data_IF_814673206073
#
_entry.id   IF_814673206073
#
_cell.length_a   1.000
_cell.length_b   1.000
_cell.length_c   1.000
_cell.angle_alpha   90.00
_cell.angle_beta   90.00
_cell.angle_gamma   90.00
#
_symmetry.space_group_name_H-M   'P 1'
#
loop_
_entity.id
_entity.type
_entity.pdbx_description
1 polymer ?
#
# COMPACT_ATOMS: atom_id res chain seq x y z
N UNK A 1 12.37 17.00 -15.87
CA UNK A 1 11.98 16.91 -14.61
C UNK A 1 11.42 15.41 -14.09
N UNK A 2 11.49 15.52 -12.33
CA UNK A 2 11.15 14.41 -11.60
C UNK A 2 9.98 13.75 -12.30
N UNK A 3 10.03 12.72 -12.14
CA UNK A 3 8.66 11.82 -12.90
C UNK A 3 9.02 10.93 -13.97
N UNK A 4 9.48 11.05 -14.38
CA UNK A 4 9.82 10.97 -16.16
C UNK A 4 10.36 8.96 -16.26
N UNK A 5 11.16 8.42 -15.20
CA UNK A 5 11.89 7.51 -14.78
C UNK A 5 10.89 6.43 -15.40
N UNK A 6 11.36 5.34 -16.32
CA UNK A 6 10.60 4.30 -16.91
C UNK A 6 9.86 5.14 -17.80
N UNK A 7 9.60 5.70 -18.53
CA UNK A 7 8.82 6.33 -19.13
C UNK A 7 9.63 5.84 -20.80
N UNK A 8 8.72 6.10 -21.76
CA UNK A 8 9.43 5.54 -23.45
C UNK A 8 10.32 7.05 -24.02
N UNK A 9 11.10 7.09 -24.86
CA UNK A 9 11.71 7.83 -25.61
C UNK A 9 11.53 7.74 -26.95
N UNK A 10 10.79 8.36 -27.37
CA UNK A 10 10.68 8.23 -28.75
C UNK A 10 11.37 8.83 -29.88
N UNK A 11 11.83 8.67 -30.79
CA UNK A 11 12.26 9.44 -32.22
C UNK A 11 11.14 10.27 -33.30
N UNK A 12 11.66 11.34 -34.12
CA UNK A 12 10.75 12.28 -34.47
C UNK A 12 9.64 11.52 -35.40
N UNK A 13 9.74 10.78 -35.47
CA UNK A 13 9.31 9.36 -35.93
C UNK A 13 8.54 8.36 -35.39
N UNK A 14 8.50 8.58 -34.75
CA UNK A 14 7.17 7.67 -33.56
C UNK A 14 7.99 6.30 -32.93
N UNK A 15 9.42 6.44 -33.38
CA UNK A 15 9.52 4.80 -32.91
C UNK A 15 10.50 4.92 -31.75
N UNK A 16 9.95 3.71 -30.92
CA UNK A 16 10.67 3.64 -30.13
C UNK A 16 11.95 3.83 -29.82
N UNK A 17 12.87 4.60 -29.23
CA UNK A 17 14.31 4.38 -29.15
C UNK A 17 15.02 3.91 -27.71
N UNK A 18 14.11 4.29 -26.93
CA UNK A 18 14.91 3.82 -25.31
C UNK A 18 13.99 4.35 -24.39
N UNK A 19 13.96 3.97 -23.06
CA UNK A 19 13.73 4.20 -22.01
C UNK A 19 14.04 5.01 -20.93
N UNK A 20 13.47 6.24 -20.29
CA UNK A 20 14.55 7.19 -19.37
C UNK A 20 14.92 6.30 -17.90
N UNK A 21 15.96 6.63 -17.92
CA UNK A 21 16.16 5.99 -16.62
C UNK A 21 16.55 6.32 -15.29
N UNK A 22 17.52 7.80 -15.55
CA UNK A 22 17.42 8.55 -14.40
C UNK A 22 18.38 10.46 -14.45
N UNK A 23 17.65 11.27 -13.52
CA UNK A 23 18.44 12.60 -13.96
C UNK A 23 19.93 12.54 -12.78
N UNK A 24 21.01 12.81 -13.37
CA UNK A 24 22.22 13.45 -12.95
C UNK A 24 21.86 14.70 -11.74
N UNK A 25 21.45 15.16 -10.67
CA UNK A 25 21.41 16.41 -10.08
C UNK A 25 22.28 17.09 -10.33
N UNK A 26 23.51 16.88 -10.81
CA UNK A 26 24.77 17.79 -10.62
C UNK A 26 25.22 18.57 -12.13
N UNK A 27 24.44 18.43 -13.26
CA UNK A 27 24.77 19.00 -14.29
C UNK A 27 23.38 19.09 -14.98
N UNK A 28 23.30 20.43 -15.38
CA UNK A 28 22.27 21.41 -16.29
C UNK A 28 21.98 20.29 -17.32
N UNK A 29 20.99 19.63 -17.58
CA UNK A 29 20.09 18.67 -18.89
C UNK A 29 20.94 17.65 -19.25
N UNK A 30 21.23 16.73 -18.38
CA UNK A 30 22.35 15.28 -18.33
C UNK A 30 20.84 14.63 -18.11
N UNK A 31 20.29 13.59 -18.91
CA UNK A 31 18.97 12.71 -18.58
C UNK A 31 19.81 11.69 -19.33
N UNK A 32 19.74 10.58 -18.80
CA UNK A 32 19.65 8.78 -19.17
C UNK A 32 18.81 8.60 -19.41
N UNK A 33 19.33 7.37 -21.03
CA UNK A 33 18.51 6.78 -21.36
C UNK A 33 18.82 5.19 -21.84
N UNK A 34 17.88 4.18 -21.39
CA UNK A 34 18.82 3.36 -22.00
C UNK A 34 17.84 2.76 -23.16
N UNK A 35 19.09 2.19 -24.50
CA UNK A 35 18.68 1.69 -25.83
C UNK A 35 17.85 0.70 -25.72
N UNK A 36 16.74 1.12 -26.65
CA UNK A 36 16.17 -0.19 -27.30
C UNK A 36 16.81 -2.26 -27.11
N UNK A 37 17.79 -1.80 -28.20
CA UNK A 37 18.10 -2.82 -28.30
C UNK A 37 19.01 -3.41 -26.97
N UNK A 38 19.82 -2.61 -25.96
CA UNK A 38 20.17 -3.18 -24.54
C UNK A 38 18.72 -3.35 -23.94
N UNK A 39 17.71 -2.86 -23.68
CA UNK A 39 16.86 -3.88 -23.05
C UNK A 39 15.99 -5.25 -23.51
N UNK A 40 16.38 -4.73 -25.41
CA UNK A 40 15.99 -6.20 -25.60
C UNK A 40 16.97 -7.47 -25.53
N UNK A 41 18.05 -6.84 -25.03
CA UNK A 41 19.59 -7.70 -25.04
C UNK A 41 18.97 -8.36 -23.53
N UNK A 42 18.99 -7.65 -22.92
CA UNK A 42 18.14 -7.92 -20.95
C UNK A 42 16.72 -8.87 -21.55
N UNK A 43 16.27 -8.72 -22.42
CA UNK A 43 15.02 -9.64 -22.08
C UNK A 43 15.23 -11.17 -22.87
N UNK A 44 16.11 -11.01 -24.07
CA UNK A 44 15.93 -12.39 -24.97
C UNK A 44 17.72 -12.88 -24.71
N UNK A 45 18.76 -12.24 -24.26
CA UNK A 45 19.94 -12.63 -24.49
C UNK A 45 20.10 -14.09 -23.09
N UNK A 46 20.91 -14.93 -23.49
CA UNK A 46 21.15 -16.27 -22.31
C UNK A 46 21.02 -15.04 -21.35
N UNK A 47 20.54 -15.68 -20.44
CA UNK A 47 20.26 -15.70 -18.78
C UNK A 47 21.56 -16.19 -18.34
N UNK A 48 22.39 -15.58 -18.14
CA UNK A 48 24.01 -15.52 -17.63
C UNK A 48 23.26 -16.08 -16.21
N UNK A 49 23.59 -16.92 -15.48
CA UNK A 49 23.06 -17.90 -14.39
C UNK A 49 24.17 -16.85 -13.18
N UNK A 50 24.04 -15.69 -12.76
CA UNK A 50 24.59 -14.83 -11.60
C UNK A 50 24.93 -15.75 -10.93
N UNK A 51 26.52 -16.70 -10.50
CA UNK A 51 26.44 -16.81 -8.89
C UNK A 51 26.55 -15.96 -8.01
N UNK A 52 25.27 -15.15 -7.58
CA UNK A 52 24.65 -14.82 -6.57
C UNK A 52 24.79 -16.16 -5.57
N UNK A 53 25.71 -16.22 -4.87
CA UNK A 53 26.19 -16.46 -3.60
C UNK A 53 24.85 -16.98 -3.26
N UNK A 54 24.24 -18.23 -2.82
CA UNK A 54 23.11 -18.12 -1.95
C UNK A 54 23.06 -17.94 0.11
N UNK A 55 23.40 -16.02 -0.26
CA UNK A 55 22.33 -15.17 0.84
C UNK A 55 21.43 -16.21 1.52
N UNK A 56 21.16 -16.91 1.63
CA UNK A 56 19.64 -17.77 2.88
C UNK A 56 19.08 -16.12 2.85
N UNK A 57 17.89 -16.25 1.28
CA UNK A 57 17.28 -14.86 2.05
C UNK A 57 16.40 -15.48 2.96
N UNK A 58 16.09 -15.16 3.94
CA UNK A 58 15.43 -15.42 4.72
C UNK A 58 13.85 -14.37 4.13
N UNK A 59 13.30 -15.67 4.17
CA UNK A 59 11.67 -15.53 3.43
C UNK A 59 11.14 -14.30 3.78
N UNK A 60 11.10 -13.20 3.79
CA UNK A 60 9.90 -12.45 4.20
C UNK A 60 8.63 -12.48 4.22
N UNK A 61 8.32 -12.69 5.18
CA UNK A 61 6.81 -12.80 4.72
C UNK A 61 6.42 -12.22 4.35
N UNK A 62 5.69 -12.42 3.16
CA UNK A 62 5.30 -11.41 2.03
C UNK A 62 3.70 -11.24 2.70
N UNK A 63 3.71 -10.29 3.76
CA UNK A 63 2.27 -9.86 4.14
C UNK A 63 1.57 -9.82 3.12
N UNK A 64 -0.22 -11.04 3.38
CA UNK A 64 -1.10 -10.59 2.29
C UNK A 64 -1.24 -8.98 1.89
N UNK A 65 -1.29 -8.37 0.79
CA UNK A 65 -1.76 -7.42 0.38
C UNK A 65 -3.43 -6.54 0.47
N UNK A 66 -4.12 -7.83 -0.07
CA UNK A 66 -5.21 -7.80 -0.47
C UNK A 66 -6.35 -8.64 -0.07
N UNK A 67 -7.64 -8.61 0.61
CA UNK A 67 -8.65 -9.75 1.20
C UNK A 67 -9.63 -9.46 0.58
N UNK A 68 -10.71 -10.55 0.76
CA UNK A 68 -12.29 -10.42 0.84
C UNK A 68 -13.03 -10.61 2.20
N UNK A 69 -12.83 -9.82 2.82
CA UNK A 69 -13.49 -8.99 4.22
C UNK A 69 -14.78 -10.02 4.70
N UNK A 70 -15.91 -9.93 3.68
CA UNK A 70 -17.58 -10.44 3.74
C UNK A 70 -17.20 -11.48 3.01
N UNK A 71 -16.23 -11.97 2.65
CA UNK A 71 -16.35 -13.17 1.65
C UNK A 71 -17.47 -13.31 0.26
N UNK A 72 -17.63 -12.33 -0.30
CA UNK A 72 -18.76 -12.31 -1.23
C UNK A 72 -17.82 -12.51 -2.66
N UNK A 73 -16.61 -12.74 -2.58
CA UNK A 73 -15.92 -13.13 -3.79
C UNK A 73 -15.70 -11.83 -4.68
N UNK A 74 -15.69 -10.37 -4.20
CA UNK A 74 -14.94 -9.35 -4.84
C UNK A 74 -14.14 -8.71 -3.51
N UNK A 75 -12.42 -8.36 -3.87
CA UNK A 75 -11.85 -7.39 -3.05
C UNK A 75 -12.04 -6.14 -2.49
N UNK A 76 -12.15 -6.17 -1.09
CA UNK A 76 -13.03 -5.08 -0.41
C UNK A 76 -11.82 -4.58 0.99
N UNK A 77 -10.76 -5.26 0.31
CA UNK A 77 -9.55 -4.94 1.74
C UNK A 77 -8.33 -4.74 1.50
N UNK A 78 -7.53 -4.51 1.74
CA UNK A 78 -5.95 -3.86 1.83
C UNK A 78 -5.42 -3.58 2.71
N UNK A 79 -4.50 -4.59 3.16
CA UNK A 79 -3.67 -4.91 4.52
C UNK A 79 -2.07 -4.15 4.44
N UNK A 80 -2.06 -3.56 5.17
CA UNK A 80 -0.60 -2.34 5.54
C UNK A 80 0.36 -3.04 6.43
N UNK A 81 1.29 -3.03 6.50
CA UNK A 81 2.48 -3.14 7.38
C UNK A 81 3.16 -1.64 7.00
N UNK A 82 2.65 -0.91 8.20
CA UNK A 82 3.12 0.53 8.35
C UNK A 82 4.48 0.67 8.40
N UNK A 83 4.94 0.28 9.89
CA UNK A 83 6.36 0.29 10.50
C UNK A 83 7.36 -0.71 10.16
N UNK A 84 6.93 -1.62 8.71
CA UNK A 84 8.06 -2.83 8.17
C UNK A 84 8.54 -3.79 9.22
N UNK A 85 7.82 -4.05 10.11
CA UNK A 85 8.64 -5.23 10.56
C UNK A 85 8.10 -6.85 10.35
N UNK A 86 7.10 -6.99 9.24
CA UNK A 86 6.36 -8.00 8.63
C UNK A 86 5.39 -8.38 9.02
N UNK A 87 4.84 -7.95 10.01
CA UNK A 87 3.35 -7.86 10.24
C UNK A 87 2.19 -6.85 9.47
N UNK A 88 0.87 -7.37 10.08
CA UNK A 88 -0.03 -6.42 9.51
C UNK A 88 -0.24 -5.87 10.91
N UNK A 89 -0.75 -4.32 10.69
CA UNK A 89 -0.73 -3.28 11.79
C UNK A 89 -2.04 -2.76 11.30
N UNK A 90 -2.40 -2.53 9.86
CA UNK A 90 -3.59 -2.36 9.99
C UNK A 90 -4.34 -3.00 8.25
N UNK A 91 -5.85 -2.43 8.27
CA UNK A 91 -6.61 -2.54 6.77
C UNK A 91 -7.39 -2.20 6.63
N UNK A 92 -7.65 -1.38 5.34
CA UNK A 92 -8.28 -0.79 4.90
C UNK A 92 -9.35 -1.21 4.24
N UNK A 93 -10.60 -0.80 4.18
CA UNK A 93 -11.47 -1.43 3.74
C UNK A 93 -13.03 -0.43 2.79
N UNK A 94 -13.36 -1.21 1.54
CA UNK A 94 -14.07 -0.41 1.26
C UNK A 94 -15.51 -1.66 1.01
N UNK A 95 -15.83 -1.72 1.89
CA UNK A 95 -17.17 -2.42 2.45
C UNK A 95 -18.30 -2.20 1.36
N UNK A 96 -18.51 -1.23 1.29
CA UNK A 96 -19.76 -0.95 -0.29
C UNK A 96 -19.39 -1.03 -1.60
N UNK A 97 -18.49 -1.09 -1.98
CA UNK A 97 -17.58 -1.63 -2.95
C UNK A 97 -17.60 -0.56 -4.26
N UNK A 98 -17.43 0.85 -3.93
CA UNK A 98 -17.65 1.85 -4.55
C UNK A 98 -16.22 2.72 -5.07
N UNK A 99 -15.39 1.97 -4.52
CA UNK A 99 -13.29 2.46 -4.73
C UNK A 99 -13.09 3.44 -3.56
N UNK A 100 -14.17 3.64 -2.39
CA UNK A 100 -13.50 4.68 -1.40
C UNK A 100 -13.53 3.69 0.02
N UNK A 101 -12.36 4.04 0.51
CA UNK A 101 -11.81 3.38 1.61
C UNK A 101 -12.95 3.92 3.23
N UNK A 102 -13.98 3.51 3.34
CA UNK A 102 -14.52 3.91 4.33
C UNK A 102 -14.79 3.29 5.84
N UNK A 103 -13.80 2.55 6.21
CA UNK A 103 -13.52 1.26 7.00
C UNK A 103 -11.64 1.52 7.11
N UNK A 104 -11.66 1.10 8.61
CA UNK A 104 -9.86 1.46 8.97
C UNK A 104 -9.94 0.24 10.11
N UNK A 105 -9.33 -0.98 9.97
CA UNK A 105 -9.21 -1.93 10.95
C UNK A 105 -7.38 -1.69 11.59
N UNK A 106 -7.06 -1.15 13.08
CA UNK A 106 -6.40 -1.25 13.02
C UNK A 106 -5.45 -2.29 14.38
N UNK A 107 -4.94 -3.06 14.67
CA UNK A 107 -3.98 -4.25 15.35
C UNK A 107 -2.57 -3.18 15.89
N UNK A 108 -2.99 -3.03 17.23
CA UNK A 108 -1.75 -1.94 17.71
C UNK A 108 -0.98 -2.51 18.56
N UNK A 109 -0.86 -4.23 18.74
CA UNK A 109 0.13 -4.31 18.97
C UNK A 109 0.63 -5.50 18.02
N UNK A 110 -0.32 -6.20 17.44
CA UNK A 110 0.04 -6.72 16.28
C UNK A 110 0.43 -8.49 16.89
N UNK A 111 -0.55 -8.42 17.54
CA UNK A 111 -0.86 -10.11 18.20
C UNK A 111 -2.19 -10.78 16.92
N UNK A 112 -1.92 -10.36 15.70
CA UNK A 112 -3.04 -10.55 14.72
C UNK A 112 -4.65 -10.36 15.00
N UNK A 113 -5.61 -9.80 16.28
CA UNK A 113 -6.45 -9.18 16.57
C UNK A 113 -6.32 -7.97 16.54
N UNK A 114 -7.77 -7.52 15.86
CA UNK A 114 -8.11 -5.78 15.51
C UNK A 114 -8.96 -5.81 16.92
N UNK A 115 -8.20 -4.52 17.51
CA UNK A 115 -8.90 -3.38 18.58
C UNK A 115 -9.52 -2.63 18.10
N UNK A 116 -9.27 -1.73 17.19
CA UNK A 116 -10.21 -0.68 16.62
C UNK A 116 -10.69 -0.99 15.43
N UNK A 117 -11.91 -0.59 14.62
CA UNK A 117 -12.44 -0.17 13.68
C UNK A 117 -12.76 0.76 13.73
N UNK A 118 -12.53 1.70 12.50
CA UNK A 118 -12.21 3.05 12.10
C UNK A 118 -13.40 3.61 11.05
N UNK A 119 -14.40 4.18 11.21
CA UNK A 119 -15.09 4.05 9.90
C UNK A 119 -15.83 5.56 9.72
N UNK A 120 -15.50 6.21 8.32
CA UNK A 120 -15.81 7.50 8.14
C UNK A 120 -17.31 7.25 7.22
N UNK A 121 -18.31 7.74 7.87
CA UNK A 121 -19.41 7.53 7.84
C UNK A 121 -19.81 8.40 6.42
N UNK A 122 -19.06 9.58 6.18
CA UNK A 122 -19.84 10.12 5.23
C UNK A 122 -18.64 10.60 3.69
N UNK A 123 -17.73 9.13 3.96
CA UNK A 123 -16.83 9.22 3.11
C UNK A 123 -15.65 10.38 2.50
N UNK A 124 -15.70 11.19 3.79
CA UNK A 124 -14.83 12.61 3.60
C UNK A 124 -13.58 12.65 3.63
N UNK A 125 -12.71 11.29 4.26
CA UNK A 125 -11.61 11.00 4.03
C UNK A 125 -11.01 11.30 5.74
N UNK A 126 -12.41 11.15 6.54
CA UNK A 126 -12.10 11.54 7.75
C UNK A 126 -12.74 10.37 8.59
N UNK A 127 -12.56 9.72 9.99
CA UNK A 127 -13.21 8.87 10.68
C UNK A 127 -14.40 9.67 12.01
N UNK A 128 -15.28 9.37 11.59
CA UNK A 128 -16.46 10.07 12.76
C UNK A 128 -16.50 9.39 13.52
N UNK A 129 -16.27 7.61 13.32
CA UNK A 129 -16.53 6.83 14.00
C UNK A 129 -15.87 5.71 14.80
N UNK A 130 -15.29 5.09 16.13
CA UNK A 130 -14.60 4.36 16.52
C UNK A 130 -14.90 3.24 17.08
N UNK A 131 -15.21 2.04 16.86
CA UNK A 131 -15.68 1.21 17.72
C UNK A 131 -13.82 -0.05 18.31
N UNK A 132 -14.16 -0.14 19.46
CA UNK A 132 -12.73 -0.50 20.62
C UNK A 132 -12.97 -1.77 20.75
N UNK A 133 -12.48 -2.81 20.72
CA UNK A 133 -12.41 -4.23 21.85
C UNK A 133 -11.20 -3.78 22.14
N UNK A 134 -11.69 -3.57 23.89
CA UNK A 134 -10.22 -3.66 24.93
C UNK A 134 -10.03 -4.78 25.28
N UNK A 135 -10.18 -5.65 25.34
CA UNK A 135 -10.57 -7.13 25.66
C UNK A 135 -9.75 -7.92 24.98
N UNK A 136 -9.97 -7.94 23.88
CA UNK A 136 -9.76 -9.00 22.76
C UNK A 136 -10.58 -9.96 22.30
N UNK A 137 -12.09 -9.75 23.14
CA UNK A 137 -13.01 -11.31 23.21
C UNK A 137 -13.96 -11.14 21.62
N UNK A 138 -13.36 -10.15 20.47
CA UNK A 138 -14.41 -9.95 19.25
C UNK A 138 -15.18 -9.24 19.05
N UNK A 139 -15.56 -8.72 20.75
CA UNK A 139 -17.11 -7.67 20.73
C UNK A 139 -16.53 -6.05 21.03
N UNK A 140 -17.28 -4.98 20.82
CA UNK A 140 -16.70 -3.76 20.56
C UNK A 140 -16.84 -3.27 21.91
N UNK A 141 -15.85 -2.96 23.02
CA UNK A 141 -16.56 -2.46 24.54
C UNK A 141 -16.64 -1.29 24.59
N UNK A 142 -16.38 -0.03 23.68
CA UNK A 142 -16.58 1.15 23.49
C UNK A 142 -17.05 2.07 22.13
N UNK A 143 -17.47 2.76 22.32
CA UNK A 143 -17.69 3.93 21.11
C UNK A 143 -16.78 4.65 21.08
N UNK A 144 -16.48 5.62 20.30
CA UNK A 144 -15.31 6.75 19.86
C UNK A 144 -16.57 7.53 19.21
N UNK A 145 -16.72 8.78 19.34
CA UNK A 145 -17.48 9.98 17.81
C UNK A 145 -16.40 11.06 18.21
N UNK A 146 -16.03 11.69 16.72
CA UNK A 146 -15.51 12.64 16.55
C UNK A 146 -16.71 13.50 15.65
N UNK A 147 -17.36 14.39 15.96
CA UNK A 147 -18.46 15.37 15.54
C UNK A 147 -17.59 16.84 14.82
N UNK A 148 -16.39 16.38 15.03
CA UNK A 148 -16.07 18.01 14.44
C UNK A 148 -15.00 17.60 13.47
N UNK A 149 -14.62 16.29 13.36
CA UNK A 149 -13.44 15.92 12.27
C UNK A 149 -11.89 16.67 12.39
N UNK A 150 -11.40 16.90 13.66
CA UNK A 150 -10.18 17.12 13.84
C UNK A 150 -9.33 16.40 14.03
N UNK A 151 -9.75 15.32 14.38
CA UNK A 151 -9.02 13.83 14.52
C UNK A 151 -9.03 13.65 16.15
N UNK A 152 -9.88 14.03 17.01
CA UNK A 152 -9.89 13.84 18.41
C UNK A 152 -10.78 13.32 18.84
N UNK A 153 -11.35 12.01 19.44
CA UNK A 153 -12.45 11.80 20.10
C UNK A 153 -13.34 12.43 20.96
N UNK A 154 -14.10 13.18 20.45
CA UNK A 154 -15.50 14.41 21.49
C UNK A 154 -15.68 13.36 22.52
N UNK A 155 -16.15 12.27 22.24
CA UNK A 155 -17.00 11.57 23.33
C UNK A 155 -16.44 9.79 23.09
N UNK A 156 -16.82 9.15 24.24
CA UNK A 156 -16.41 7.71 24.14
C UNK A 156 -18.05 7.25 24.96
N UNK A 157 -18.50 6.18 24.36
CA UNK A 157 -19.94 5.07 25.05
C UNK A 157 -19.44 3.76 25.50
N UNK A 158 -19.72 3.64 26.04
CA UNK A 158 -19.76 1.84 26.49
C UNK A 158 -20.98 1.27 25.34
N UNK A 159 -20.49 0.40 25.05
CA UNK A 159 -21.66 -0.79 24.33
C UNK A 159 -22.50 -1.96 25.50
#
# INVERSE_FOLDING_TARGET
>A
SSGNSGGPLFSDNGKLVGINTANHGAGQNLNFAVTVEHGLELINGPRKKSNISSAKKKKEKTVPKTGDYDKNGVVDTWYADEDKNGKIDRAYLDEDENGVMEGMLVDKDEDGKWEWYLWDKDENGKFDIAYIDENKDGKHDLVGYDYNEDGEWDKFEKV
#
